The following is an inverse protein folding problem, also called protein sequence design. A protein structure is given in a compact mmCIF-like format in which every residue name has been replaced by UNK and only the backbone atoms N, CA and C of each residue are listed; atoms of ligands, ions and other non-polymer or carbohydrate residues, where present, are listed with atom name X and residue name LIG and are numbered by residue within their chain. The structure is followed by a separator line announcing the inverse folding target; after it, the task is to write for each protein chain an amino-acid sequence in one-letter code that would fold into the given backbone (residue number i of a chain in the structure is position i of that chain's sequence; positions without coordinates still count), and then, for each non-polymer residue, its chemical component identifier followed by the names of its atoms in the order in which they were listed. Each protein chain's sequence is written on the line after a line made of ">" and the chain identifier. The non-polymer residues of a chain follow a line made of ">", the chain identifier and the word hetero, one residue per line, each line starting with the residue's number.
data_IF_998869705072
#
_entry.id   IF_998869705072
#
_cell.length_a   1.000
_cell.length_b   1.000
_cell.length_c   1.000
_cell.angle_alpha   90.00
_cell.angle_beta   90.00
_cell.angle_gamma   90.00
#
_symmetry.space_group_name_H-M   'P 1'
#
loop_
_entity.id
_entity.type
_entity.pdbx_description
1 polymer ?
#
# COMPACT_ATOMS: atom_id res chain seq x y z
N UNK A 1 -46.88 -0.73 10.12
CA UNK A 1 -45.94 -1.90 9.29
C UNK A 1 -45.08 -0.96 7.99
N UNK A 2 -46.26 -0.31 7.45
CA UNK A 2 -44.70 0.81 6.14
C UNK A 2 -44.24 1.75 6.78
N UNK A 3 -44.70 2.15 7.95
CA UNK A 3 -43.19 3.21 8.84
C UNK A 3 -42.41 2.57 9.53
N UNK A 4 -42.40 1.49 9.71
CA UNK A 4 -41.41 0.32 10.33
C UNK A 4 -40.30 0.12 9.51
N UNK A 5 -41.14 -0.42 8.43
CA UNK A 5 -40.22 -0.79 7.23
C UNK A 5 -39.75 0.16 6.54
N UNK A 6 -40.25 1.42 6.39
CA UNK A 6 -39.61 2.62 5.71
C UNK A 6 -38.18 2.82 6.55
N UNK A 7 -38.31 2.49 8.00
CA UNK A 7 -36.70 3.05 8.97
C UNK A 7 -35.85 1.87 8.80
N UNK A 8 -36.30 0.72 8.47
CA UNK A 8 -35.33 -0.48 8.47
C UNK A 8 -34.49 0.00 7.54
N UNK A 9 -35.02 0.35 6.06
CA UNK A 9 -34.61 0.38 4.77
C UNK A 9 -33.71 1.49 4.95
N UNK A 10 -34.11 2.81 5.81
CA UNK A 10 -33.23 3.88 5.96
C UNK A 10 -32.15 3.42 6.66
N UNK A 11 -31.98 2.81 7.68
CA UNK A 11 -30.88 2.02 8.55
C UNK A 11 -30.05 1.30 7.61
N UNK A 12 -30.58 0.09 7.08
CA UNK A 12 -29.85 -0.14 5.53
C UNK A 12 -29.01 0.52 5.06
N UNK A 13 -29.69 2.01 4.29
CA UNK A 13 -28.81 2.77 3.17
C UNK A 13 -27.84 3.22 4.16
N UNK A 14 -28.08 3.53 5.65
CA UNK A 14 -27.24 4.75 6.41
C UNK A 14 -25.71 3.39 6.77
N UNK A 15 -26.16 2.00 7.04
CA UNK A 15 -25.06 1.15 7.22
C UNK A 15 -24.51 0.93 6.03
N UNK A 16 -25.45 0.77 4.45
CA UNK A 16 -24.23 0.66 3.19
C UNK A 16 -23.21 1.52 3.41
N UNK A 17 -23.67 2.93 3.07
CA UNK A 17 -23.20 3.89 3.36
C UNK A 17 -21.92 4.02 3.80
N UNK A 18 -22.53 3.83 5.56
CA UNK A 18 -21.05 3.66 6.58
C UNK A 18 -20.03 3.10 5.83
N UNK A 19 -19.98 1.37 5.31
CA UNK A 19 -19.37 0.61 4.89
C UNK A 19 -18.71 1.31 3.99
N UNK A 20 -19.23 1.97 3.09
CA UNK A 20 -18.47 2.47 1.65
C UNK A 20 -17.50 3.48 1.89
N UNK A 21 -17.15 3.89 2.98
CA UNK A 21 -16.11 4.84 3.66
C UNK A 21 -15.33 3.98 3.81
N UNK A 22 -15.72 2.42 4.51
CA UNK A 22 -15.00 1.76 4.92
C UNK A 22 -13.69 1.06 3.84
N UNK A 23 -13.86 1.15 2.98
CA UNK A 23 -12.96 0.78 1.35
C UNK A 23 -11.93 1.74 1.20
N UNK A 24 -10.55 1.91 1.57
CA UNK A 24 -9.79 2.70 1.36
C UNK A 24 -9.43 2.47 -0.06
N UNK A 25 -9.23 3.33 -0.93
CA UNK A 25 -8.60 3.09 -2.52
C UNK A 25 -7.07 2.61 -2.20
N UNK A 26 -6.80 2.62 -3.19
CA UNK A 26 -5.45 2.33 -4.12
C UNK A 26 -4.90 3.49 -4.09
N UNK A 27 -2.95 3.74 -3.64
CA UNK A 27 -2.51 4.94 -3.55
C UNK A 27 -1.54 4.76 -4.80
N UNK A 28 -1.28 5.81 -5.71
CA UNK A 28 -0.42 6.39 -6.30
C UNK A 28 1.16 7.20 -6.09
N UNK A 29 0.62 7.89 -5.12
CA UNK A 29 1.52 8.62 -4.46
C UNK A 29 2.39 8.64 -3.68
N UNK A 30 2.51 7.23 -3.63
CA UNK A 30 3.58 7.02 -2.69
C UNK A 30 5.01 6.85 -2.98
N UNK A 31 6.02 7.67 -1.83
CA UNK A 31 7.66 7.63 -1.87
C UNK A 31 7.77 6.61 -1.01
N UNK A 32 8.81 6.30 -1.75
CA UNK A 32 9.81 5.57 -0.54
C UNK A 32 11.03 6.61 -0.19
N UNK A 33 10.62 6.43 1.63
CA UNK A 33 11.86 7.57 2.30
C UNK A 33 12.57 6.92 3.01
N UNK A 34 12.69 5.91 3.24
CA UNK A 34 13.87 5.08 3.52
C UNK A 34 13.73 3.16 3.40
N UNK A 35 14.46 2.47 3.69
CA UNK A 35 14.52 0.96 3.86
C UNK A 35 15.44 0.33 4.55
N UNK A 36 15.60 -0.98 5.10
CA UNK A 36 16.33 -1.67 5.18
C UNK A 36 16.65 -3.13 5.28
N UNK A 37 17.20 -4.21 5.15
CA UNK A 37 17.22 -5.68 4.82
C UNK A 37 17.52 -5.89 6.25
N UNK A 38 17.01 -7.74 6.36
CA UNK A 38 16.93 -8.19 7.29
C UNK A 38 18.86 -8.61 7.25
N UNK A 39 19.34 -9.13 8.07
CA UNK A 39 20.55 -9.96 7.78
C UNK A 39 20.76 -10.88 7.24
N UNK A 40 20.20 -11.72 7.21
CA UNK A 40 19.86 -12.69 6.32
C UNK A 40 19.18 -12.69 4.99
N UNK A 41 19.03 -11.43 4.57
CA UNK A 41 18.36 -10.66 3.08
C UNK A 41 16.95 -11.29 3.16
N UNK A 42 16.54 -11.80 3.85
CA UNK A 42 14.71 -12.59 3.43
C UNK A 42 13.50 -11.56 4.12
N UNK A 43 13.90 -10.11 4.59
CA UNK A 43 12.64 -9.18 5.24
C UNK A 43 13.60 -7.79 4.40
N UNK A 44 12.56 -7.06 3.75
CA UNK A 44 13.05 -5.56 3.72
C UNK A 44 11.73 -4.84 4.41
N UNK A 45 12.09 -4.02 5.31
CA UNK A 45 11.48 -3.22 5.52
C UNK A 45 11.75 -2.02 5.10
N UNK A 46 10.26 -1.05 4.64
CA UNK A 46 10.44 -0.31 4.04
C UNK A 46 9.68 1.04 4.77
N UNK A 47 10.17 2.03 4.97
CA UNK A 47 9.29 3.43 5.15
C UNK A 47 8.93 4.07 4.15
N UNK A 48 7.58 4.88 4.12
CA UNK A 48 6.94 5.36 2.99
C UNK A 48 6.18 6.46 3.29
N UNK A 49 6.06 7.31 2.35
CA UNK A 49 5.56 8.87 2.69
C UNK A 49 3.80 9.21 1.90
N UNK A 50 3.20 9.73 1.72
CA UNK A 50 2.16 10.16 0.50
C UNK A 50 2.77 11.56 0.27
N UNK A 51 2.97 11.66 -0.68
CA UNK A 51 3.38 12.90 -1.51
C UNK A 51 2.27 13.90 -2.14
N UNK A 52 1.29 13.39 -1.75
CA UNK A 52 -0.06 14.79 -1.29
C UNK A 52 -0.26 15.03 0.01
N UNK A 53 -0.63 16.01 -0.02
CA UNK A 53 -0.76 16.73 1.53
C UNK A 53 -2.20 15.92 1.99
N UNK A 54 -2.52 14.71 1.38
CA UNK A 54 -4.26 14.53 2.02
C UNK A 54 -4.07 12.68 2.50
N UNK A 55 -4.21 12.35 3.44
CA UNK A 55 -4.81 10.98 3.52
C UNK A 55 -3.26 10.09 3.93
N UNK A 56 -3.47 9.06 4.95
CA UNK A 56 -2.30 8.25 5.17
C UNK A 56 -2.39 6.90 4.45
N UNK A 57 -1.15 6.33 4.75
CA UNK A 57 -1.32 4.68 4.08
C UNK A 57 -1.18 3.94 5.38
N UNK A 58 -2.45 3.37 5.15
CA UNK A 58 -2.98 1.52 5.43
C UNK A 58 -1.90 0.56 5.60
N UNK A 59 -1.90 0.04 4.56
CA UNK A 59 -1.45 -1.74 4.16
C UNK A 59 -0.80 -1.66 2.82
N UNK A 60 -0.51 -2.76 2.30
CA UNK A 60 0.24 -2.55 1.30
C UNK A 60 -0.24 -4.09 0.51
N UNK A 61 -0.80 -4.32 -0.63
CA UNK A 61 -0.45 -5.63 -1.38
C UNK A 61 0.65 -5.56 -2.15
N UNK A 62 1.57 -7.18 -1.94
CA UNK A 62 2.61 -7.28 -2.73
C UNK A 62 2.13 -8.54 -3.84
N UNK A 63 2.18 -8.38 -5.30
CA UNK A 63 2.53 -9.40 -5.84
C UNK A 63 3.79 -9.88 -6.49
N UNK A 64 4.39 -10.84 -6.24
CA UNK A 64 5.06 -11.65 -7.36
C UNK A 64 5.05 -11.94 -8.26
N UNK A 65 6.10 -11.94 -9.40
CA UNK A 65 5.92 -12.02 -10.85
C UNK A 65 7.72 -12.48 -10.95
N UNK A 66 8.26 -13.78 -10.83
CA UNK A 66 9.63 -13.91 -11.10
C UNK A 66 10.76 -13.40 -10.01
N UNK A 67 11.49 -12.36 -10.25
CA UNK A 67 12.29 -11.49 -9.70
C UNK A 67 12.29 -10.45 -9.26
N UNK A 68 10.39 -10.06 -9.57
CA UNK A 68 9.83 -8.61 -9.23
C UNK A 68 8.98 -8.66 -8.02
N UNK A 69 8.52 -7.49 -7.32
CA UNK A 69 7.81 -7.47 -6.46
C UNK A 69 6.85 -6.15 -6.58
N UNK A 70 5.92 -6.21 -6.92
CA UNK A 70 4.58 -5.13 -7.44
C UNK A 70 4.35 -4.89 -6.34
N UNK A 71 4.12 -3.79 -5.61
CA UNK A 71 3.41 -3.07 -4.47
C UNK A 71 2.41 -2.16 -4.62
N UNK A 72 1.09 -2.30 -4.46
CA UNK A 72 0.09 -1.65 -4.28
C UNK A 72 -0.23 -0.89 -2.58
N UNK A 73 0.19 0.10 -2.64
CA UNK A 73 -0.64 0.09 -1.18
C UNK A 73 -2.06 1.12 -0.99
N UNK A 74 -2.32 1.03 -0.09
CA UNK A 74 -4.06 1.07 0.12
C UNK A 74 -4.18 2.69 1.13
N UNK A 75 -4.68 3.22 0.83
CA UNK A 75 -5.13 4.49 1.70
C UNK A 75 -6.13 4.20 3.24
N UNK A 76 -5.95 4.70 4.03
CA UNK A 76 -6.69 4.62 5.60
C UNK A 76 -8.57 4.81 5.24
N UNK A 77 -8.82 4.15 6.36
CA UNK A 77 -10.43 4.26 6.04
C UNK A 77 -11.37 6.27 6.35
N UNK A 78 -12.07 6.35 5.22
CA UNK A 78 -12.51 8.09 5.78
C UNK A 78 -11.43 8.77 5.46
N UNK A 79 -12.36 10.13 5.47
CA UNK A 79 -11.69 11.63 4.18
C UNK A 79 -10.55 11.65 5.64
N UNK A 80 -8.81 11.78 5.40
CA UNK A 80 -8.12 12.20 5.88
C UNK A 80 -7.98 11.48 7.44
N UNK A 81 -8.29 10.59 7.59
CA UNK A 81 -8.51 9.96 9.08
C UNK A 81 -7.16 9.21 9.25
N UNK A 82 -6.02 9.18 10.47
CA UNK A 82 -5.07 8.86 10.72
C UNK A 82 -5.25 7.18 11.28
N UNK A 83 -6.94 6.78 11.51
CA UNK A 83 -6.97 5.60 11.61
C UNK A 83 -6.37 4.57 11.11
N UNK A 84 -6.02 3.75 11.44
CA UNK A 84 -4.90 2.88 10.63
C UNK A 84 -3.75 2.99 10.41
N UNK A 85 -3.42 4.22 10.16
CA UNK A 85 -2.24 4.46 9.58
C UNK A 85 -0.87 4.21 9.79
N UNK A 86 -0.16 3.58 8.69
CA UNK A 86 1.45 2.60 8.80
C UNK A 86 2.02 3.70 7.79
N UNK A 87 3.07 3.83 8.45
CA UNK A 87 4.09 4.16 7.15
C UNK A 87 5.65 3.54 7.46
N UNK A 88 5.72 2.40 8.39
CA UNK A 88 6.78 1.20 7.98
C UNK A 88 5.65 -0.33 7.48
N UNK A 89 6.66 -0.74 6.76
CA UNK A 89 6.22 -2.15 6.25
C UNK A 89 7.42 -3.04 5.74
N UNK A 90 6.80 -4.60 6.19
CA UNK A 90 7.94 -5.40 6.13
C UNK A 90 7.48 -6.10 4.60
N UNK A 91 8.30 -6.55 4.12
CA UNK A 91 8.24 -7.47 2.61
C UNK A 91 9.32 -8.53 2.86
N UNK A 92 8.72 -9.75 2.42
CA UNK A 92 9.58 -10.75 2.12
C UNK A 92 10.16 -10.78 1.40
N UNK A 93 11.31 -10.79 1.08
CA UNK A 93 12.21 -10.72 -0.39
C UNK A 93 12.53 -12.61 -0.80
N UNK A 94 12.11 -12.68 -1.89
CA UNK A 94 12.79 -14.40 -2.38
C UNK A 94 14.32 -13.74 -2.59
N UNK A 95 15.08 -14.41 -2.42
CA UNK A 95 16.75 -14.94 -3.04
C UNK A 95 16.78 -14.07 -4.32
N UNK A 96 15.64 -14.75 -5.69
CA UNK A 96 16.09 -14.24 -6.68
C UNK A 96 15.51 -13.32 -6.95
N UNK A 97 14.78 -12.37 -5.99
CA UNK A 97 13.96 -11.02 -6.24
C UNK A 97 15.31 -9.49 -6.73
N UNK A 98 14.97 -9.05 -7.08
CA UNK A 98 16.01 -8.08 -7.90
C UNK A 98 15.28 -6.56 -7.99
N UNK A 99 13.89 -6.95 -8.20
CA UNK A 99 13.25 -5.46 -8.21
C UNK A 99 12.06 -5.43 -7.22
N UNK A 100 12.18 -4.09 -6.75
CA UNK A 100 10.31 -3.41 -6.22
C UNK A 100 9.78 -2.10 -6.92
N UNK A 101 8.91 -2.56 -7.44
CA UNK A 101 8.35 -1.71 -8.22
C UNK A 101 6.95 -1.21 -7.19
N UNK A 102 6.50 0.08 -6.97
CA UNK A 102 5.35 0.83 -6.42
C UNK A 102 4.47 1.15 -7.96
N UNK A 103 2.78 1.15 -7.18
CA UNK A 103 2.04 1.15 -8.12
C UNK A 103 1.80 2.75 -8.02
N UNK A 104 1.45 3.08 -9.89
CA UNK A 104 1.31 4.54 -9.88
C UNK A 104 0.18 5.04 -10.84
N UNK A 105 -1.07 4.04 -10.35
CA UNK A 105 -2.33 4.68 -11.09
C UNK A 105 -2.09 4.19 -12.25
N UNK A 106 -3.26 4.89 -13.67
CA UNK A 106 -2.40 4.39 -15.04
C UNK A 106 -1.47 4.38 -15.72
N UNK A 107 -0.41 5.28 -14.84
CA UNK A 107 1.40 4.52 -15.31
C UNK A 107 1.39 3.56 -15.32
N UNK A 108 0.84 2.25 -14.87
CA UNK A 108 1.31 1.34 -14.12
C UNK A 108 2.38 1.15 -12.33
N UNK A 109 3.29 1.02 -12.85
CA UNK A 109 4.19 0.11 -11.88
C UNK A 109 5.63 0.52 -12.04
N UNK A 110 6.25 1.53 -11.12
CA UNK A 110 7.74 2.54 -11.21
C UNK A 110 8.31 1.20 -10.59
N UNK A 111 9.92 1.13 -11.29
CA UNK A 111 11.06 0.50 -10.39
C UNK A 111 11.48 1.59 -9.61
N UNK A 112 11.67 0.93 -7.73
CA UNK A 112 11.51 1.87 -6.99
C UNK A 112 12.83 1.50 -6.16
N UNK A 113 13.07 0.27 -6.21
CA UNK A 113 14.59 -0.43 -5.69
C UNK A 113 15.04 -1.47 -6.74
N UNK A 114 16.48 -1.40 -6.73
CA UNK A 114 16.64 -2.75 -7.84
C UNK A 114 18.26 -3.16 -7.14
N UNK A 115 18.13 -4.30 -6.81
CA UNK A 115 19.25 -5.38 -6.44
C UNK A 115 20.30 -5.15 -7.20
N UNK A 116 21.69 -4.59 -6.78
CA UNK A 116 22.84 -4.80 -7.59
C UNK A 116 22.97 -6.18 -8.22
N UNK A 117 23.53 -6.77 -9.11
CA UNK A 117 23.82 -7.92 -9.59
C UNK A 117 25.16 -8.23 -8.86
N UNK A 118 26.35 -7.10 -9.39
CA UNK A 118 27.35 -7.58 -8.47
C UNK A 118 27.75 -7.89 -6.80
N UNK A 119 27.11 -6.79 -6.38
CA UNK A 119 27.45 -6.22 -5.13
C UNK A 119 26.53 -7.14 -3.93
N UNK A 120 25.41 -7.43 -4.60
CA UNK A 120 24.03 -7.74 -4.21
C UNK A 120 23.30 -7.17 -2.77
N UNK A 121 23.60 -5.73 -3.25
CA UNK A 121 23.28 -4.71 -2.53
C UNK A 121 21.85 -3.91 -3.16
N UNK A 122 20.86 -3.41 -2.30
CA UNK A 122 19.48 -2.74 -2.86
C UNK A 122 20.48 -1.21 -3.28
N UNK A 123 19.40 -1.01 -4.46
CA UNK A 123 19.79 0.51 -4.67
C UNK A 123 19.01 0.97 -5.05
N UNK A 124 18.12 2.54 -4.35
CA UNK A 124 17.25 3.21 -4.95
C UNK A 124 17.09 3.73 -6.48
N UNK A 125 16.24 3.38 -7.31
CA UNK A 125 16.05 4.19 -8.49
C UNK A 125 15.28 4.99 -8.82
N UNK A 126 16.01 6.52 -8.96
CA UNK A 126 15.03 7.39 -9.28
C UNK A 126 14.90 7.71 -10.58
#
# INVERSE_FOLDING_TARGET
>A
MKKKMAFIIILLLAVMGTLFFLTGGKRADIILNDYTVSEDGSIMTINVGVASSMGYVRTLKVKEDGDKKYITFYETYGINSSLGAENEFQIELNPSCKGIYFYRGEAGYDLVLEKNDETQEWQLKK
#
